data_IF_214704340963
#
_entry.id   IF_214704340963
#
_cell.length_a   1.000
_cell.length_b   1.000
_cell.length_c   1.000
_cell.angle_alpha   90.00
_cell.angle_beta   90.00
_cell.angle_gamma   90.00
#
_symmetry.space_group_name_H-M   'P 1'
#
loop_
_entity.id
_entity.type
_entity.pdbx_description
1 polymer ?
#
# COMPACT_ATOMS: atom_id res chain seq x y z
N UNK A 1 -14.38 -33.41 12.51
CA UNK A 1 -15.23 -32.64 12.76
C UNK A 1 -14.64 -31.34 13.38
N UNK A 2 -14.03 -30.90 12.50
CA UNK A 2 -13.29 -29.66 13.19
C UNK A 2 -14.28 -28.70 13.87
N UNK A 3 -14.10 -27.79 14.60
CA UNK A 3 -14.39 -26.25 15.43
C UNK A 3 -14.22 -25.77 14.54
N UNK A 4 -15.68 -25.08 14.14
CA UNK A 4 -15.33 -23.77 13.35
C UNK A 4 -15.13 -22.55 14.28
N UNK A 5 -13.71 -22.49 13.81
CA UNK A 5 -13.04 -21.21 14.68
C UNK A 5 -14.40 -20.05 14.42
N UNK A 6 -15.02 -19.22 14.93
CA UNK A 6 -15.75 -18.17 14.78
C UNK A 6 -14.70 -16.58 14.91
N UNK A 7 -13.52 -16.60 14.69
CA UNK A 7 -12.49 -15.61 14.49
C UNK A 7 -12.78 -15.00 13.35
N UNK A 8 -12.28 -13.59 13.42
CA UNK A 8 -12.74 -12.48 12.42
C UNK A 8 -11.65 -12.80 11.28
N UNK A 9 -12.04 -13.02 10.17
CA UNK A 9 -11.43 -13.34 8.57
C UNK A 9 -10.46 -11.76 8.28
N UNK A 10 -8.99 -11.71 8.50
CA UNK A 10 -8.54 -10.10 8.30
C UNK A 10 -7.57 -10.98 6.69
N UNK A 11 -7.65 -10.37 5.47
CA UNK A 11 -6.74 -10.46 4.54
C UNK A 11 -5.68 -9.32 4.14
N UNK A 12 -4.52 -9.37 3.59
CA UNK A 12 -3.68 -9.37 3.21
C UNK A 12 -3.52 -9.42 1.87
N UNK A 13 -3.82 -8.88 0.67
CA UNK A 13 -3.62 -8.78 -0.46
C UNK A 13 -2.76 -8.08 -1.47
N UNK A 14 -1.59 -8.61 -1.95
CA UNK A 14 -1.13 -8.28 -3.03
C UNK A 14 -1.25 -8.50 -4.45
N UNK A 15 -1.39 -6.91 -4.87
CA UNK A 15 -1.77 -6.77 -6.07
C UNK A 15 -0.45 -6.68 -7.03
N UNK A 16 0.36 -7.51 -7.88
CA UNK A 16 1.00 -7.62 -8.58
C UNK A 16 0.67 -6.99 -10.27
N UNK A 17 1.51 -6.92 -11.30
CA UNK A 17 1.11 -6.48 -12.87
C UNK A 17 1.61 -8.18 -12.93
N UNK A 18 2.38 -9.18 -12.78
CA UNK A 18 2.48 -10.06 -13.20
C UNK A 18 1.91 -11.41 -12.13
N UNK A 19 2.05 -11.18 -11.17
CA UNK A 19 1.47 -11.70 -9.95
C UNK A 19 0.85 -11.26 -8.81
N UNK A 20 -0.14 -12.22 -8.64
CA UNK A 20 -0.85 -11.43 -7.44
C UNK A 20 -0.58 -12.69 -6.18
N UNK A 21 -0.79 -12.18 -4.88
CA UNK A 21 -0.79 -13.31 -3.55
C UNK A 21 -1.75 -13.06 -2.18
N UNK A 22 -2.58 -13.57 -1.86
CA UNK A 22 -3.67 -13.64 -0.83
C UNK A 22 -2.48 -14.51 0.43
N UNK A 23 -2.85 -13.10 1.50
CA UNK A 23 -1.92 -13.72 2.55
C UNK A 23 -3.63 -13.50 3.92
N UNK A 24 -3.56 -14.27 4.88
CA UNK A 24 -4.79 -14.14 5.50
C UNK A 24 -4.36 -14.27 7.38
N UNK A 25 -5.34 -14.38 8.05
CA UNK A 25 -5.12 -14.69 9.64
C UNK A 25 -6.68 -14.78 9.90
N UNK A 26 -6.82 -15.87 10.72
CA UNK A 26 -8.07 -16.06 11.30
C UNK A 26 -8.20 -16.35 12.89
N UNK A 27 -9.06 -15.32 13.48
CA UNK A 27 -8.90 -15.06 14.62
C UNK A 27 -7.23 -14.59 15.21
N UNK A 28 -7.40 -15.76 16.01
CA UNK A 28 -5.54 -14.97 17.06
C UNK A 28 -4.33 -16.09 16.13
N UNK A 29 -4.66 -16.73 15.42
CA UNK A 29 -3.76 -17.17 14.46
C UNK A 29 -2.75 -16.47 13.60
N UNK A 30 -1.62 -17.31 13.66
CA UNK A 30 -0.61 -16.97 12.34
C UNK A 30 -1.45 -16.34 11.46
N UNK A 31 -0.17 -15.29 10.91
CA UNK A 31 -0.59 -15.23 9.11
C UNK A 31 -0.09 -15.92 8.27
N UNK A 32 -0.75 -16.20 7.46
CA UNK A 32 -0.29 -17.75 6.76
C UNK A 32 -0.93 -17.35 4.71
N UNK A 33 -0.08 -17.85 4.16
CA UNK A 33 -0.90 -17.36 2.49
C UNK A 33 -1.15 -18.43 1.92
N UNK A 34 -2.82 -18.30 1.48
CA UNK A 34 -2.97 -19.12 0.29
C UNK A 34 -2.17 -19.36 -0.76
N UNK A 35 -2.02 -20.74 -0.83
CA UNK A 35 -1.65 -21.58 -2.10
C UNK A 35 -2.42 -21.30 -3.42
N UNK A 36 -2.03 -21.30 -4.19
CA UNK A 36 -2.82 -21.04 -5.85
C UNK A 36 -2.96 -23.14 -5.69
N UNK A 37 -2.40 -23.84 -6.00
CA UNK A 37 -2.89 -25.18 -5.87
C UNK A 37 -2.86 -25.90 -4.69
N UNK A 38 -4.06 -26.86 -4.12
CA UNK A 38 -3.78 -27.07 -3.28
C UNK A 38 -3.08 -28.39 -3.37
N UNK A 39 -2.35 -28.37 -1.65
CA UNK A 39 -1.04 -29.01 -1.23
C UNK A 39 -0.14 -29.15 -1.77
N UNK A 40 0.15 -28.22 -2.05
CA UNK A 40 1.81 -27.33 -2.86
C UNK A 40 1.90 -26.01 -1.97
N UNK A 41 3.08 -25.69 -2.25
CA UNK A 41 3.37 -24.32 -1.73
C UNK A 41 3.76 -23.65 -2.86
N UNK A 42 2.31 -22.79 -3.76
CA UNK A 42 2.55 -21.76 -4.39
C UNK A 42 1.55 -21.17 -4.28
N UNK A 43 2.31 -19.55 -3.91
CA UNK A 43 1.90 -18.67 -3.82
C UNK A 43 1.02 -17.71 -4.90
N UNK A 44 2.15 -18.06 -5.65
CA UNK A 44 1.88 -16.97 -7.16
C UNK A 44 0.37 -16.99 -7.80
N UNK A 45 -0.37 -16.12 -8.12
CA UNK A 45 -1.46 -16.34 -8.85
C UNK A 45 -1.05 -15.39 -10.03
N UNK A 46 -0.95 -15.91 -10.86
CA UNK A 46 -0.99 -15.16 -12.64
C UNK A 46 -1.94 -14.42 -12.75
N UNK A 47 -1.56 -12.73 -12.82
CA UNK A 47 -2.53 -11.92 -12.52
C UNK A 47 -3.45 -11.97 -13.84
N UNK A 48 -4.03 -13.10 -14.46
CA UNK A 48 -4.41 -12.72 -15.83
C UNK A 48 -5.86 -13.23 -16.09
N UNK A 49 -6.50 -13.08 -16.57
CA UNK A 49 -7.51 -13.52 -17.22
C UNK A 49 -7.56 -14.27 -18.62
N UNK A 50 -8.47 -15.29 -18.45
CA UNK A 50 -8.57 -16.02 -19.96
C UNK A 50 -10.39 -15.77 -20.16
N UNK A 51 -10.96 -15.67 -21.67
CA UNK A 51 -12.42 -15.87 -21.74
C UNK A 51 -12.10 -16.69 -22.84
N UNK A 52 -13.59 -17.89 -22.21
CA UNK A 52 -13.28 -19.11 -23.15
C UNK A 52 -14.39 -18.41 -24.46
N UNK A 53 -13.76 -19.14 -25.61
CA UNK A 53 -14.40 -18.68 -27.25
C UNK A 53 -15.76 -19.29 -27.10
N UNK A 54 -16.73 -18.08 -27.91
CA UNK A 54 -18.14 -18.17 -27.90
C UNK A 54 -19.12 -18.35 -26.34
N UNK A 55 -18.70 -18.29 -25.43
CA UNK A 55 -19.32 -18.41 -24.10
C UNK A 55 -19.06 -17.36 -23.02
N UNK A 56 -19.37 -17.14 -22.37
CA UNK A 56 -19.46 -15.93 -21.16
C UNK A 56 -19.04 -16.69 -19.86
N UNK A 57 -17.71 -17.63 -19.67
CA UNK A 57 -17.16 -18.04 -18.95
C UNK A 57 -15.36 -17.25 -18.97
N UNK A 58 -15.24 -17.51 -17.57
CA UNK A 58 -14.03 -16.66 -17.36
C UNK A 58 -13.17 -17.11 -16.28
N UNK A 59 -12.06 -17.62 -16.64
CA UNK A 59 -10.82 -18.29 -15.78
C UNK A 59 -9.72 -17.23 -15.67
N UNK A 60 -9.46 -17.73 -14.51
CA UNK A 60 -8.37 -16.63 -14.04
C UNK A 60 -6.51 -17.63 -13.31
N UNK A 61 -5.69 -16.71 -13.57
CA UNK A 61 -4.26 -17.61 -12.78
C UNK A 61 -3.80 -18.61 -13.65
N UNK A 62 -3.28 -19.63 -13.35
CA UNK A 62 -3.26 -20.71 -13.93
C UNK A 62 -4.36 -21.40 -14.78
N UNK A 63 -5.42 -21.17 -14.86
CA UNK A 63 -6.68 -21.66 -15.33
C UNK A 63 -6.34 -20.82 -16.60
N UNK A 64 -6.44 -20.02 -16.44
CA UNK A 64 -6.53 -18.73 -17.56
C UNK A 64 -5.63 -19.18 -18.57
N UNK A 65 -3.78 -19.24 -18.17
CA UNK A 65 -2.82 -19.66 -18.73
C UNK A 65 -3.07 -20.75 -19.36
N UNK A 66 -3.90 -21.79 -19.01
CA UNK A 66 -3.99 -23.20 -19.55
C UNK A 66 -5.15 -23.35 -20.89
N UNK A 67 -6.03 -22.19 -20.59
CA UNK A 67 -7.67 -22.30 -21.45
C UNK A 67 -6.78 -21.63 -22.41
N UNK A 68 -5.57 -20.49 -22.20
CA UNK A 68 -5.31 -20.41 -23.83
C UNK A 68 -4.14 -20.82 -24.51
N UNK A 69 -3.31 -21.47 -23.80
CA UNK A 69 -2.92 -22.35 -24.66
C UNK A 69 -3.23 -23.46 -25.30
N UNK A 70 -4.06 -24.11 -24.91
CA UNK A 70 -4.78 -24.98 -25.30
C UNK A 70 -5.89 -24.35 -26.56
N UNK A 71 -5.83 -23.12 -26.97
CA UNK A 71 -6.67 -22.08 -28.05
C UNK A 71 -7.93 -22.01 -27.81
N UNK A 72 -8.74 -22.49 -25.87
CA UNK A 72 -10.19 -22.28 -26.09
C UNK A 72 -10.38 -21.51 -25.53
N UNK A 73 -9.72 -20.04 -25.39
CA UNK A 73 -10.32 -18.67 -25.16
C UNK A 73 -8.96 -17.60 -25.42
N UNK A 74 -9.41 -16.71 -25.32
CA UNK A 74 -8.87 -15.02 -25.70
C UNK A 74 -8.30 -14.42 -23.93
N UNK A 75 -6.73 -14.89 -24.00
CA UNK A 75 -6.15 -14.66 -22.66
C UNK A 75 -6.08 -12.88 -22.54
N UNK A 76 -6.23 -12.56 -21.57
CA UNK A 76 -6.34 -10.89 -20.89
C UNK A 76 -5.20 -10.83 -20.03
N UNK A 77 -4.12 -10.30 -20.33
CA UNK A 77 -2.82 -9.74 -19.34
C UNK A 77 -2.51 -8.08 -19.11
N UNK A 78 -2.26 -7.98 -18.25
CA UNK A 78 -1.80 -6.97 -17.97
C UNK A 78 -2.99 -6.24 -17.42
N UNK A 79 -3.96 -6.51 -16.61
CA UNK A 79 -5.28 -6.36 -16.56
C UNK A 79 -5.00 -4.93 -15.15
N UNK A 80 -4.04 -4.68 -14.50
CA UNK A 80 -4.16 -3.72 -13.53
C UNK A 80 -3.45 -2.63 -14.61
N UNK A 81 -2.63 -2.79 -15.44
CA UNK A 81 -1.99 -1.45 -16.80
C UNK A 81 -3.48 -1.30 -17.39
N UNK A 82 -3.96 -1.92 -18.42
CA UNK A 82 -5.42 -2.35 -18.97
C UNK A 82 -6.26 -1.04 -17.89
N UNK A 83 -6.27 -1.65 -16.51
CA UNK A 83 -7.17 -0.66 -15.60
C UNK A 83 -6.70 0.89 -15.72
N UNK A 84 -5.96 1.00 -15.21
CA UNK A 84 -4.92 2.02 -15.08
C UNK A 84 -5.26 2.90 -16.39
N UNK A 85 -4.74 2.84 -17.57
CA UNK A 85 -4.96 3.19 -18.48
C UNK A 85 -6.92 3.64 -19.00
N UNK A 86 -7.41 2.44 -18.63
CA UNK A 86 -9.03 2.84 -18.66
C UNK A 86 -9.61 2.80 -19.92
N UNK A 87 -8.58 2.55 -21.46
CA UNK A 87 -9.49 2.23 -22.88
C UNK A 87 -9.95 0.89 -22.43
N UNK A 88 -11.26 0.74 -23.13
CA UNK A 88 -12.02 -0.11 -23.15
C UNK A 88 -11.45 -1.15 -23.86
N UNK A 89 -11.56 -2.78 -23.17
CA UNK A 89 -11.36 -3.90 -23.95
C UNK A 89 -11.96 -4.93 -25.19
N UNK A 90 -11.60 -5.11 -25.99
CA UNK A 90 -12.70 -5.42 -26.79
C UNK A 90 -12.16 -7.04 -26.52
N UNK A 91 -13.15 -8.06 -27.05
CA UNK A 91 -13.02 -8.93 -27.25
C UNK A 91 -13.95 -9.92 -27.69
N UNK A 92 -13.85 -10.73 -28.42
CA UNK A 92 -14.78 -11.18 -29.49
C UNK A 92 -15.97 -10.37 -30.16
N UNK A 93 -15.66 -9.11 -30.03
CA UNK A 93 -16.51 -7.63 -30.31
C UNK A 93 -17.38 -7.17 -29.38
N UNK A 94 -17.11 -7.80 -28.30
CA UNK A 94 -17.96 -7.34 -26.80
C UNK A 94 -16.88 -5.86 -25.76
N UNK A 95 -17.31 -5.11 -26.09
CA UNK A 95 -16.53 -4.39 -25.17
C UNK A 95 -16.62 -4.21 -23.34
N UNK A 96 -15.70 -4.43 -23.18
CA UNK A 96 -15.51 -4.61 -21.42
C UNK A 96 -15.09 -3.11 -20.58
N UNK A 97 -15.05 -2.65 -19.68
CA UNK A 97 -14.46 -1.91 -18.88
C UNK A 97 -13.21 -2.64 -18.12
N UNK A 98 -12.56 -2.22 -18.38
CA UNK A 98 -11.14 -2.85 -17.39
C UNK A 98 -11.01 -2.66 -15.84
N UNK A 99 -11.71 -1.97 -15.25
CA UNK A 99 -11.95 -2.13 -13.55
C UNK A 99 -12.29 -2.72 -13.25
N UNK A 100 -13.31 -3.23 -14.47
CA UNK A 100 -14.31 -4.17 -14.13
C UNK A 100 -13.90 -5.79 -14.36
N UNK A 101 -12.87 -5.66 -15.66
CA UNK A 101 -11.85 -7.11 -15.46
C UNK A 101 -11.23 -7.05 -14.39
N UNK A 102 -10.47 -6.17 -13.93
CA UNK A 102 -9.63 -6.09 -12.60
C UNK A 102 -10.63 -6.47 -11.37
N UNK A 103 -11.62 -6.20 -11.23
CA UNK A 103 -12.65 -6.99 -9.78
C UNK A 103 -12.84 -7.91 -10.34
N UNK A 104 -13.01 -8.45 -11.40
CA UNK A 104 -13.28 -10.11 -11.68
C UNK A 104 -12.53 -10.59 -11.28
N UNK A 105 -10.67 -10.41 -11.66
CA UNK A 105 -10.17 -11.23 -11.32
C UNK A 105 -9.81 -11.02 -9.64
N UNK A 106 -9.69 -9.83 -9.02
CA UNK A 106 -9.69 -9.63 -7.59
C UNK A 106 -10.55 -10.68 -7.00
N UNK A 107 -11.87 -10.45 -7.55
CA UNK A 107 -13.02 -10.93 -6.85
C UNK A 107 -13.04 -12.77 -6.67
N UNK A 108 -12.18 -13.20 -7.87
CA UNK A 108 -12.13 -15.06 -8.29
C UNK A 108 -10.73 -15.23 -7.64
N UNK A 109 -9.47 -14.85 -7.45
CA UNK A 109 -8.94 -14.60 -6.74
C UNK A 109 -9.43 -14.64 -5.21
N UNK A 110 -9.64 -13.74 -4.65
CA UNK A 110 -10.33 -14.05 -3.21
C UNK A 110 -11.21 -15.00 -3.18
N UNK A 111 -11.88 -15.63 -4.35
CA UNK A 111 -12.78 -17.24 -4.11
C UNK A 111 -11.69 -18.24 -3.33
N UNK A 112 -10.13 -18.25 -3.47
CA UNK A 112 -9.52 -19.13 -2.83
C UNK A 112 -9.51 -18.92 -1.23
N UNK A 113 -10.07 -18.26 -0.91
CA UNK A 113 -10.51 -18.01 0.73
C UNK A 113 -11.09 -19.23 1.20
N UNK A 114 -12.14 -19.58 0.25
CA UNK A 114 -12.93 -21.09 0.16
C UNK A 114 -12.46 -21.91 1.22
N UNK A 115 -11.04 -22.14 1.00
CA UNK A 115 -10.21 -23.32 1.20
C UNK A 115 -9.80 -23.42 2.92
N UNK A 116 -10.06 -21.95 3.39
CA UNK A 116 -9.71 -21.98 5.06
C UNK A 116 -11.28 -21.67 5.56
N UNK A 117 -11.98 -20.62 4.80
CA UNK A 117 -13.22 -19.99 5.67
C UNK A 117 -14.15 -19.72 4.18
N UNK A 118 -15.37 -19.21 4.61
CA UNK A 118 -16.26 -18.65 3.80
C UNK A 118 -15.77 -17.38 3.33
N UNK A 119 -15.67 -16.74 1.86
CA UNK A 119 -15.30 -15.28 1.59
C UNK A 119 -16.27 -14.22 1.94
N UNK A 120 -17.83 -15.22 2.77
CA UNK A 120 -18.45 -13.92 3.12
C UNK A 120 -18.03 -13.65 4.45
N UNK A 121 -17.36 -14.32 5.29
CA UNK A 121 -16.44 -13.84 6.29
C UNK A 121 -15.67 -13.09 6.56
N UNK A 122 -15.09 -12.52 5.05
CA UNK A 122 -14.13 -11.27 5.18
C UNK A 122 -14.66 -10.34 6.03
N UNK A 123 -13.88 -9.67 6.98
CA UNK A 123 -14.00 -8.53 8.09
C UNK A 123 -13.33 -7.28 7.58
N UNK A 124 -12.05 -8.04 6.90
CA UNK A 124 -11.34 -6.45 6.52
C UNK A 124 -10.36 -7.13 5.54
N UNK A 125 -10.11 -6.38 4.66
CA UNK A 125 -9.00 -6.11 3.44
C UNK A 125 -7.64 -5.38 3.25
N UNK A 126 -6.87 -5.50 3.27
CA UNK A 126 -5.90 -4.33 3.03
C UNK A 126 -5.07 -5.41 1.71
N UNK A 127 -5.49 -3.77 0.69
CA UNK A 127 -4.26 -4.40 -0.61
C UNK A 127 -3.10 -3.62 -0.80
N UNK A 128 -2.08 -3.92 -1.40
CA UNK A 128 -1.12 -3.83 -1.54
C UNK A 128 -0.35 -3.76 -2.77
N UNK A 129 0.52 -2.79 -3.53
CA UNK A 129 0.49 -2.59 -4.47
C UNK A 129 2.14 -2.39 -4.71
N UNK A 130 2.79 -1.87 -5.45
CA UNK A 130 4.16 -1.54 -5.32
C UNK A 130 4.60 0.27 -4.90
N UNK A 131 3.52 1.27 -5.84
CA UNK A 131 3.16 2.41 -5.35
C UNK A 131 1.50 2.42 -5.27
N UNK A 132 1.46 3.73 -4.69
CA UNK A 132 -0.01 4.34 -4.58
C UNK A 132 0.39 5.34 -5.88
N UNK A 133 -0.64 5.73 -6.37
CA UNK A 133 -0.86 7.37 -6.78
C UNK A 133 -2.26 7.25 -6.80
N UNK A 134 -3.04 8.57 -7.14
CA UNK A 134 -4.33 9.21 -6.99
C UNK A 134 -5.06 8.01 -8.18
N UNK A 135 -4.95 8.10 -9.11
CA UNK A 135 -4.94 7.27 -10.01
C UNK A 135 -5.10 6.08 -10.17
N UNK A 136 -4.29 5.10 -9.54
CA UNK A 136 -4.48 3.34 -9.02
C UNK A 136 -5.75 3.80 -8.18
N UNK A 137 -5.33 4.42 -6.64
CA UNK A 137 -6.73 4.33 -5.91
C UNK A 137 -8.50 4.37 -6.11
N UNK A 138 -7.88 5.37 -7.43
CA UNK A 138 -9.58 5.38 -7.97
C UNK A 138 -10.08 4.53 -8.91
N UNK A 139 -9.16 3.48 -9.55
CA UNK A 139 -9.26 2.43 -9.80
C UNK A 139 -9.19 1.54 -9.01
N UNK A 140 -8.75 1.18 -7.38
CA UNK A 140 -9.14 0.35 -7.14
C UNK A 140 -10.17 0.54 -6.69
N UNK A 141 -10.69 1.68 -5.98
CA UNK A 141 -12.09 2.01 -5.45
C UNK A 141 -13.33 1.25 -6.10
N UNK A 142 -12.80 1.77 -7.40
CA UNK A 142 -14.31 1.14 -8.55
C UNK A 142 -14.00 0.09 -8.77
N UNK A 143 -12.65 -1.08 -8.59
CA UNK A 143 -12.72 -2.21 -8.60
C UNK A 143 -13.40 -2.93 -7.40
N UNK A 144 -13.21 -2.36 -6.25
CA UNK A 144 -13.60 -2.96 -5.23
C UNK A 144 -15.24 -2.75 -4.95
N UNK A 145 -16.00 -1.90 -5.41
CA UNK A 145 -16.75 -1.13 -5.60
C UNK A 145 -18.32 -2.52 -6.37
N UNK A 146 -17.19 -2.36 -7.71
CA UNK A 146 -17.36 -3.99 -8.49
C UNK A 146 -18.15 -4.98 -7.84
N UNK A 147 -16.72 -5.44 -6.76
CA UNK A 147 -17.31 -6.50 -5.80
C UNK A 147 -18.44 -6.87 -5.46
N UNK A 148 -18.55 -6.15 -4.75
CA UNK A 148 -19.53 -6.16 -3.56
C UNK A 148 -19.19 -6.94 -2.35
N UNK A 149 -18.22 -6.79 -2.28
CA UNK A 149 -17.60 -7.17 -0.89
C UNK A 149 -18.79 -7.10 0.17
N UNK A 150 -18.63 -7.88 1.56
CA UNK A 150 -19.52 -7.77 2.95
C UNK A 150 -19.16 -6.58 3.64
N UNK A 151 -17.91 -6.85 3.12
CA UNK A 151 -17.14 -5.71 4.34
C UNK A 151 -17.01 -4.28 3.77
N UNK A 152 -17.00 -3.20 4.25
CA UNK A 152 -16.24 -1.64 3.86
C UNK A 152 -15.31 -1.50 4.43
N UNK A 153 -14.23 -2.55 4.98
CA UNK A 153 -13.16 -2.04 6.12
C UNK A 153 -12.28 -2.65 4.55
N UNK A 154 -12.03 -1.98 3.58
CA UNK A 154 -10.94 -2.06 2.70
C UNK A 154 -9.82 -0.54 2.87
N UNK A 155 -8.88 -1.18 2.39
CA UNK A 155 -7.64 -0.16 2.44
C UNK A 155 -6.26 -0.40 1.87
N UNK A 156 -5.62 0.40 2.13
CA UNK A 156 -5.19 0.61 0.35
C UNK A 156 -3.44 0.66 1.10
N UNK A 157 -2.48 0.10 0.29
CA UNK A 157 -1.12 0.29 0.55
C UNK A 157 0.29 0.06 0.11
N UNK A 158 1.35 0.46 0.31
CA UNK A 158 2.53 0.06 -0.78
C UNK A 158 3.35 -0.94 -0.13
N UNK A 159 4.20 -1.43 -1.14
CA UNK A 159 4.87 -2.85 -0.82
C UNK A 159 6.38 -2.42 0.49
N UNK A 160 6.18 -0.61 0.16
CA UNK A 160 7.63 -0.09 1.30
C UNK A 160 6.47 -0.72 2.90
N UNK A 161 5.25 0.12 2.48
CA UNK A 161 4.58 -0.23 3.94
C UNK A 161 4.01 -1.55 4.74
N UNK A 162 4.42 -2.38 3.35
CA UNK A 162 3.93 -3.99 3.47
C UNK A 162 4.97 -4.46 4.10
N UNK A 163 6.06 -4.01 3.46
CA UNK A 163 7.58 -4.30 4.47
C UNK A 163 7.71 -3.63 5.68
N UNK A 164 7.26 -2.38 5.96
CA UNK A 164 8.21 -2.17 7.27
C UNK A 164 6.77 -2.91 8.60
N UNK A 165 5.19 -3.30 7.98
CA UNK A 165 4.40 -3.96 8.77
C UNK A 165 4.99 -5.55 8.83
N UNK A 166 5.59 -5.75 8.08
CA UNK A 166 6.03 -7.28 7.77
C UNK A 166 7.03 -7.66 9.29
N UNK A 167 8.03 -6.11 9.38
CA UNK A 167 9.48 -6.45 9.93
C UNK A 167 9.19 -6.41 11.63
N UNK A 168 8.48 -5.51 11.61
CA UNK A 168 8.09 -5.07 13.26
C UNK A 168 6.89 -6.13 13.31
N UNK A 169 6.91 -7.31 13.30
CA UNK A 169 5.87 -8.48 13.64
C UNK A 169 7.23 -9.01 13.96
N UNK A 170 8.43 -9.47 13.44
CA UNK A 170 9.60 -10.16 13.83
C UNK A 170 10.34 -9.84 14.93
N UNK A 171 11.08 -10.61 15.52
CA UNK A 171 12.38 -10.34 16.70
C UNK A 171 12.82 -9.01 16.45
N UNK A 172 12.70 -8.19 17.66
CA UNK A 172 13.50 -7.40 17.52
C UNK A 172 15.41 -6.69 17.10
N UNK A 173 15.66 -7.99 17.41
CA UNK A 173 16.96 -8.29 16.52
C UNK A 173 16.92 -8.45 15.35
N UNK A 174 16.23 -8.80 14.10
CA UNK A 174 16.25 -8.51 12.88
C UNK A 174 16.05 -7.42 12.40
N UNK A 175 15.87 -6.02 13.44
CA UNK A 175 15.55 -4.69 12.69
C UNK A 175 15.81 -3.41 13.66
N UNK A 176 16.77 -4.17 15.02
CA UNK A 176 17.28 -3.35 15.88
C UNK A 176 18.62 -2.33 15.07
N UNK A 177 18.84 -2.10 14.04
CA UNK A 177 19.78 -1.93 13.15
C UNK A 177 18.99 -1.99 11.96
N UNK A 178 19.13 -1.43 10.87
CA UNK A 178 18.34 -1.63 9.76
C UNK A 178 18.01 -2.69 9.51
N UNK A 179 16.64 -2.98 8.83
CA UNK A 179 16.34 -3.87 7.70
C UNK A 179 16.53 -3.62 6.61
N UNK A 180 16.56 -4.71 5.77
CA UNK A 180 16.88 -4.20 4.08
C UNK A 180 16.28 -5.30 3.23
N UNK A 181 15.16 -4.95 2.70
CA UNK A 181 14.70 -5.72 1.53
C UNK A 181 15.57 -5.43 -0.31
N UNK A 182 15.49 -6.62 -0.88
CA UNK A 182 16.05 -6.38 -2.45
C UNK A 182 15.15 -7.59 -2.78
N UNK A 183 14.54 -6.60 -4.19
CA UNK A 183 13.45 -7.57 -4.95
C UNK A 183 13.58 -7.38 -6.17
N UNK A 184 14.00 -8.64 -6.62
CA UNK A 184 14.55 -9.04 -8.14
C UNK A 184 13.19 -8.69 -9.22
N UNK A 185 13.17 -8.40 -9.85
CA UNK A 185 11.75 -8.12 -10.50
C UNK A 185 12.56 -7.35 -12.14
N UNK A 186 12.23 -8.39 -12.99
CA UNK A 186 12.17 -8.18 -14.56
C UNK A 186 13.68 -7.56 -14.76
N UNK A 187 13.94 -6.96 -15.03
CA UNK A 187 15.68 -6.01 -15.40
C UNK A 187 15.71 -4.90 -14.32
N UNK A 188 15.47 -4.84 -13.24
CA UNK A 188 15.66 -4.32 -11.80
C UNK A 188 15.70 -4.80 -10.76
N UNK A 189 16.67 -4.57 -9.65
CA UNK A 189 16.48 -4.84 -8.33
C UNK A 189 15.54 -3.60 -7.41
N UNK A 190 14.69 -3.69 -6.95
CA UNK A 190 14.14 -2.54 -6.14
C UNK A 190 14.47 -2.94 -4.60
N UNK A 191 14.85 -1.67 -3.69
CA UNK A 191 15.40 -1.82 -2.86
C UNK A 191 14.35 -0.94 -1.87
N UNK A 192 14.21 -1.73 -0.12
CA UNK A 192 13.96 -0.71 0.71
C UNK A 192 14.84 -1.34 1.50
N UNK A 193 15.15 -0.20 2.26
CA UNK A 193 16.05 0.26 3.46
C UNK A 193 15.25 0.84 4.86
N UNK A 194 14.51 0.09 5.43
CA UNK A 194 13.58 0.39 6.73
C UNK A 194 14.74 0.35 7.85
N UNK A 195 14.64 2.21 8.36
CA UNK A 195 15.43 2.30 9.80
C UNK A 195 14.45 3.12 10.71
N UNK A 196 14.58 3.78 11.91
CA UNK A 196 13.97 3.77 13.09
C UNK A 196 14.59 4.77 13.63
N UNK A 197 13.64 6.03 13.71
CA UNK A 197 14.48 6.94 14.98
C UNK A 197 13.54 6.40 16.30
N UNK A 198 14.72 6.30 17.37
CA UNK A 198 14.40 5.95 18.40
C UNK A 198 14.25 7.11 19.30
N UNK A 199 14.35 8.41 18.91
CA UNK A 199 14.54 9.23 20.15
C UNK A 199 13.35 10.37 19.73
N UNK A 200 12.48 9.39 18.98
CA UNK A 200 11.00 10.25 19.70
C UNK A 200 10.05 9.32 20.21
N UNK A 201 9.39 9.22 20.78
CA UNK A 201 7.65 8.86 21.39
C UNK A 201 6.90 9.50 20.76
N UNK A 202 5.99 8.74 19.59
CA UNK A 202 6.79 7.10 19.10
C UNK A 202 7.01 7.22 18.67
N UNK A 203 8.06 6.24 18.22
CA UNK A 203 9.49 5.57 17.31
C UNK A 203 9.05 6.01 15.72
N UNK A 204 9.43 6.65 15.39
CA UNK A 204 9.01 6.91 13.33
C UNK A 204 9.98 6.54 13.14
N UNK A 205 9.07 5.19 12.12
CA UNK A 205 9.90 3.88 11.10
C UNK A 205 9.95 4.48 10.32
N UNK A 206 10.86 4.75 9.08
CA UNK A 206 10.61 5.05 7.66
C UNK A 206 11.39 4.63 6.85
N UNK A 207 10.80 4.21 5.18
CA UNK A 207 11.91 3.22 4.34
C UNK A 207 12.47 4.61 3.41
N UNK A 208 13.88 4.10 3.24
CA UNK A 208 14.46 4.76 1.63
C UNK A 208 14.42 3.52 0.92
N UNK A 209 13.59 4.27 -0.35
CA UNK A 209 13.91 2.84 -1.36
C UNK A 209 14.49 3.36 -2.87
N UNK A 210 15.53 2.73 -3.36
CA UNK A 210 16.60 3.08 -4.76
C UNK A 210 15.91 2.03 -5.92
N UNK A 211 16.20 1.63 -7.04
CA UNK A 211 16.23 1.15 -7.92
C UNK A 211 17.58 1.02 -8.31
N UNK A 212 17.72 -0.57 -8.92
CA UNK A 212 19.39 -0.40 -9.57
C UNK A 212 19.26 -1.25 -11.14
N UNK A 213 19.55 -1.54 -12.47
CA UNK A 213 19.42 -1.98 -13.38
C UNK A 213 19.86 -3.53 -12.59
N UNK A 214 19.64 -4.43 -12.94
CA UNK A 214 19.96 -5.79 -13.35
C UNK A 214 19.67 -6.60 -14.55
N UNK A 215 20.40 -7.43 -15.22
CA UNK A 215 19.87 -8.01 -16.23
C UNK A 215 18.95 -8.87 -16.15
N UNK A 216 18.05 -8.79 -17.31
CA UNK A 216 16.78 -9.55 -17.64
C UNK A 216 16.83 -11.13 -17.26
N UNK A 217 16.23 -11.31 -16.06
CA UNK A 217 16.39 -13.20 -15.96
C UNK A 217 16.03 -13.49 -17.30
N UNK A 218 16.68 -14.64 -17.60
CA UNK A 218 16.60 -15.62 -18.51
C UNK A 218 16.57 -17.04 -18.12
N UNK A 219 15.78 -18.05 -18.66
CA UNK A 219 16.22 -19.66 -18.37
C UNK A 219 17.97 -19.29 -18.42
N UNK A 220 18.51 -20.49 -17.96
CA UNK A 220 19.94 -20.54 -17.51
C UNK A 220 20.51 -21.58 -18.99
N UNK A 221 21.14 -21.48 -19.43
CA UNK A 221 21.84 -22.35 -21.08
C UNK A 221 22.27 -23.44 -20.14
N UNK A 222 21.88 -24.38 -21.17
CA UNK A 222 22.19 -26.17 -21.61
C UNK A 222 23.75 -26.49 -20.84
N UNK A 223 24.55 -25.64 -21.67
CA UNK A 223 25.56 -25.63 -22.37
C UNK A 223 26.61 -24.78 -21.15
N UNK A 224 27.07 -26.02 -20.65
CA UNK A 224 28.01 -25.14 -18.92
C UNK A 224 28.89 -24.12 -19.38
N UNK A 225 29.93 -23.83 -20.46
CA UNK A 225 30.71 -22.79 -20.47
C UNK A 225 29.47 -21.53 -20.06
N UNK A 226 28.58 -21.34 -21.33
CA UNK A 226 27.70 -20.58 -21.33
C UNK A 226 26.56 -19.91 -20.01
N UNK A 227 25.78 -21.26 -19.44
CA UNK A 227 25.46 -21.67 -18.55
C UNK A 227 26.51 -20.64 -16.95
N UNK A 228 27.93 -21.09 -16.80
CA UNK A 228 29.13 -21.01 -16.14
C UNK A 228 28.72 -19.10 -15.72
N UNK A 229 29.22 -18.46 -17.35
CA UNK A 229 29.65 -17.35 -17.74
C UNK A 229 28.39 -16.74 -17.34
N UNK A 230 27.39 -17.03 -17.69
CA UNK A 230 25.75 -16.20 -17.04
C UNK A 230 25.79 -16.11 -15.48
N UNK A 231 26.21 -16.91 -14.82
CA UNK A 231 26.08 -17.09 -13.41
C UNK A 231 27.09 -16.24 -12.74
N UNK A 232 28.26 -15.90 -13.31
CA UNK A 232 29.30 -15.29 -12.89
C UNK A 232 28.74 -13.82 -12.82
N UNK A 233 27.99 -13.65 -14.20
CA UNK A 233 27.45 -12.21 -14.36
C UNK A 233 26.62 -11.99 -13.72
N UNK A 234 25.82 -12.81 -13.24
CA UNK A 234 24.40 -12.39 -12.29
C UNK A 234 25.12 -11.69 -10.80
N UNK A 235 25.79 -12.86 -10.32
CA UNK A 235 26.24 -12.97 -9.43
C UNK A 235 27.48 -11.62 -9.18
N UNK A 236 28.36 -11.49 -9.74
CA UNK A 236 29.27 -10.01 -9.77
C UNK A 236 27.66 -8.69 -9.98
N UNK A 237 26.95 -8.57 -10.54
CA UNK A 237 26.22 -7.88 -11.22
C UNK A 237 25.59 -7.23 -9.72
N UNK A 238 25.11 -8.52 -9.24
CA UNK A 238 23.74 -8.44 -7.74
C UNK A 238 24.64 -7.98 -6.74
N UNK A 239 26.17 -8.60 -6.44
CA UNK A 239 27.63 -8.10 -6.09
C UNK A 239 27.85 -6.27 -5.56
N UNK A 240 27.66 -6.03 -6.66
CA UNK A 240 27.90 -4.35 -6.29
C UNK A 240 27.06 -3.86 -6.20
N UNK A 241 25.39 -4.21 -6.27
CA UNK A 241 24.11 -3.68 -5.54
C UNK A 241 24.32 -4.05 -4.29
N UNK A 242 24.44 -5.14 -3.49
CA UNK A 242 24.59 -5.67 -2.28
C UNK A 242 25.07 -4.74 -1.88
N UNK A 243 26.99 -4.30 -1.83
CA UNK A 243 27.42 -3.81 -1.54
C UNK A 243 27.47 -2.47 -1.49
N UNK A 244 26.66 -1.70 -2.40
CA UNK A 244 26.58 -0.32 -2.50
C UNK A 244 25.34 0.36 -1.92
N UNK A 245 24.52 -0.83 -1.46
CA UNK A 245 23.73 -0.35 -0.39
C UNK A 245 23.64 -0.82 0.87
N UNK A 246 24.59 -2.23 1.10
CA UNK A 246 25.05 -2.29 2.49
C UNK A 246 26.19 -1.28 2.94
N UNK A 247 26.69 -0.63 2.47
CA UNK A 247 28.09 -0.06 2.30
C UNK A 247 27.73 1.33 3.12
N UNK A 248 28.54 1.70 5.05
CA UNK A 248 28.84 2.43 5.88
C UNK A 248 27.42 2.29 6.37
N UNK A 249 26.64 0.77 6.56
CA UNK A 249 25.50 1.09 7.20
C UNK A 249 25.30 -0.83 7.93
N UNK A 250 24.54 -0.12 9.45
CA UNK A 250 24.70 -1.17 10.02
C UNK A 250 23.09 -2.19 9.82
N UNK A 251 23.07 -2.76 9.04
CA UNK A 251 21.81 -3.76 8.63
C UNK A 251 21.90 -4.73 9.68
N UNK A 252 20.54 -5.55 10.28
CA UNK A 252 20.62 -6.65 10.97
C UNK A 252 19.80 -7.67 10.07
N UNK A 253 19.05 -7.54 9.44
CA UNK A 253 18.50 -8.32 8.28
C UNK A 253 18.43 -8.30 6.81
N UNK A 254 18.28 -8.89 5.94
CA UNK A 254 18.16 -8.86 3.99
C UNK A 254 17.13 -9.87 3.97
N UNK A 255 16.47 -9.13 3.47
CA UNK A 255 14.76 -10.31 2.81
C UNK A 255 15.21 -10.11 1.57
N UNK A 256 15.62 -11.01 0.75
CA UNK A 256 15.63 -11.52 -0.78
C UNK A 256 13.98 -11.69 -1.46
N UNK A 257 13.43 -10.93 -2.04
CA UNK A 257 12.24 -11.50 -2.67
C UNK A 257 12.18 -11.54 -4.33
N UNK A 258 11.46 -12.31 -4.63
CA UNK A 258 11.58 -12.79 -5.89
C UNK A 258 11.61 -14.40 -6.43
N UNK A 259 11.01 -14.17 -7.65
CA UNK A 259 11.63 -16.07 -8.04
C UNK A 259 13.22 -15.92 -9.15
N UNK A 260 13.27 -14.96 -9.29
CA UNK A 260 15.06 -14.81 -9.83
C UNK A 260 15.77 -15.21 -9.20
N UNK A 261 15.64 -15.38 -7.98
CA UNK A 261 17.09 -15.80 -6.37
C UNK A 261 16.99 -17.40 -6.90
N UNK A 262 18.86 -17.65 -6.90
CA UNK A 262 18.91 -19.09 -6.79
C UNK A 262 20.16 -19.06 -6.22
N UNK A 263 20.33 -20.26 -5.45
CA UNK A 263 21.50 -20.35 -4.61
C UNK A 263 22.72 -20.75 -5.49
N UNK A 264 21.82 -21.44 -6.70
CA UNK A 264 22.95 -22.05 -8.09
C UNK A 264 23.84 -20.66 -8.63
N UNK A 265 23.66 -19.53 -8.69
CA UNK A 265 24.37 -18.33 -9.10
C UNK A 265 24.71 -17.43 -7.98
N UNK A 266 23.71 -17.32 -6.76
CA UNK A 266 23.91 -16.37 -5.80
C UNK A 266 25.61 -17.33 -5.00
N UNK A 267 26.85 -17.00 -5.74
CA UNK A 267 27.69 -17.82 -4.59
C UNK A 267 28.19 -16.52 -3.94
N UNK A 268 29.23 -15.42 -4.32
CA UNK A 268 29.64 -14.32 -3.76
C UNK A 268 28.37 -13.20 -2.97
N UNK A 269 27.56 -12.99 -3.13
CA UNK A 269 26.33 -11.89 -3.10
C UNK A 269 26.19 -12.54 -1.85
N UNK A 270 25.85 -13.77 -1.83
CA UNK A 270 24.99 -14.12 -0.67
C UNK A 270 25.79 -14.28 0.47
N UNK A 271 27.57 -14.59 0.05
CA UNK A 271 28.15 -14.94 1.35
C UNK A 271 28.93 -13.12 1.83
N UNK A 272 28.55 -12.26 1.22
CA UNK A 272 28.48 -11.06 1.72
C UNK A 272 27.78 -10.38 2.04
N UNK A 273 26.43 -10.60 1.76
CA UNK A 273 25.16 -10.50 2.90
C UNK A 273 25.64 -11.15 3.93
N UNK A 274 25.68 -12.38 4.00
CA UNK A 274 25.45 -13.24 5.47
C UNK A 274 26.41 -12.93 6.18
N UNK A 275 27.52 -12.04 5.83
CA UNK A 275 28.88 -11.28 6.84
C UNK A 275 28.37 -10.16 7.78
N UNK A 276 27.66 -10.94 9.35
CA UNK A 276 27.40 -10.59 10.10
C UNK A 276 25.53 -9.91 10.27
N UNK A 277 24.97 -10.45 8.99
CA UNK A 277 23.42 -9.98 9.11
C UNK A 277 22.79 -11.65 8.64
N UNK A 278 21.52 -11.20 9.36
CA UNK A 278 20.71 -12.78 8.95
C UNK A 278 19.96 -12.66 7.71
N UNK A 279 20.29 -13.41 6.67
CA UNK A 279 19.32 -13.62 5.22
C UNK A 279 18.43 -13.92 5.05
N UNK A 280 17.23 -13.90 4.62
CA UNK A 280 15.83 -14.51 4.69
C UNK A 280 15.58 -14.37 3.00
N UNK A 281 15.19 -15.60 2.48
CA UNK A 281 14.61 -15.88 1.31
C UNK A 281 13.38 -16.20 0.98
N UNK A 282 12.06 -15.45 0.19
CA UNK A 282 11.04 -15.63 0.05
C UNK A 282 10.12 -14.81 -0.74
N UNK A 283 8.80 -15.01 -0.95
CA UNK A 283 8.59 -14.86 -1.84
C UNK A 283 6.81 -13.76 -1.34
N UNK A 284 6.56 -14.22 -0.72
CA UNK A 284 4.91 -13.60 0.30
C UNK A 284 5.16 -12.73 1.36
N UNK A 285 6.24 -11.93 1.74
CA UNK A 285 6.48 -10.96 2.26
C UNK A 285 5.34 -9.90 2.22
N UNK A 286 5.00 -9.22 1.40
CA UNK A 286 4.16 -8.02 0.87
C UNK A 286 2.42 -8.26 1.63
N UNK A 287 2.33 -9.45 0.88
CA UNK A 287 0.54 -10.05 1.13
C UNK A 287 0.21 -10.73 2.58
N UNK A 288 2.05 -10.71 2.91
CA UNK A 288 1.84 -11.49 4.77
C UNK A 288 2.13 -9.41 5.29
N UNK A 289 2.66 -8.58 5.55
CA UNK A 289 2.62 -7.28 5.27
C UNK A 289 1.77 -6.55 5.72
N UNK A 290 0.56 -6.75 4.26
CA UNK A 290 -0.74 -6.39 4.34
C UNK A 290 -1.80 -6.93 5.22
N UNK A 291 -1.37 -8.18 5.37
CA UNK A 291 -2.55 -8.63 6.63
C UNK A 291 -1.97 -8.24 7.98
N UNK A 292 -0.90 -8.03 8.05
CA UNK A 292 -0.58 -7.90 9.49
C UNK A 292 -0.81 -6.29 9.97
N UNK A 293 -0.45 -5.46 8.54
CA UNK A 293 -1.06 -4.08 8.95
C UNK A 293 -2.25 -3.52 8.82
N UNK A 294 -3.42 -4.35 8.20
CA UNK A 294 -4.46 -4.77 8.47
C UNK A 294 -4.80 -5.46 10.38
N UNK A 295 -4.50 -6.15 10.81
CA UNK A 295 -4.32 -6.78 11.89
C UNK A 295 -4.20 -5.61 13.23
N UNK A 296 -3.18 -5.21 12.79
CA UNK A 296 -2.77 -3.79 13.18
C UNK A 296 -4.00 -2.82 13.53
N UNK A 297 -4.21 -2.54 12.42
CA UNK A 297 -5.48 -1.35 12.04
C UNK A 297 -6.77 -1.75 13.14
N UNK A 298 -6.83 -3.17 13.13
CA UNK A 298 -8.11 -3.76 13.68
C UNK A 298 -8.20 -3.65 15.38
N UNK A 299 -7.27 -4.30 15.88
CA UNK A 299 -6.61 -4.47 16.91
C UNK A 299 -5.05 -3.94 17.51
N UNK A 300 -4.66 -2.61 17.91
CA UNK A 300 -3.45 -2.37 17.97
C UNK A 300 -2.30 -3.01 18.55
N UNK A 301 -1.35 -3.56 18.31
CA UNK A 301 -0.80 -4.20 19.43
C UNK A 301 0.64 -3.33 20.37
N UNK A 302 0.85 -3.58 20.98
CA UNK A 302 1.72 -2.66 21.79
C UNK A 302 3.12 -2.44 21.15
N UNK A 303 3.40 -3.08 19.98
CA UNK A 303 4.75 -2.64 19.52
C UNK A 303 3.80 -1.58 18.25
N UNK A 304 2.71 -1.91 17.81
CA UNK A 304 2.41 -1.05 16.99
C UNK A 304 1.93 0.37 17.62
N UNK A 305 1.67 0.53 18.70
CA UNK A 305 1.29 2.00 19.48
C UNK A 305 2.22 2.29 19.38
N UNK A 306 3.53 1.92 20.06
CA UNK A 306 4.79 2.27 20.08
C UNK A 306 5.64 3.41 18.94
N UNK A 307 5.02 2.42 17.67
CA UNK A 307 5.78 2.61 16.18
C UNK A 307 5.21 3.79 15.02
N UNK A 308 5.84 4.80 14.80
CA UNK A 308 4.47 5.52 13.46
C UNK A 308 5.67 4.88 12.15
N UNK A 309 4.81 5.16 11.42
CA UNK A 309 5.41 4.74 10.17
C UNK A 309 5.25 5.92 8.90
N UNK A 310 6.28 6.53 9.02
CA UNK A 310 6.34 7.64 8.30
C UNK A 310 6.77 7.78 6.30
N UNK A 311 6.33 6.83 5.79
CA UNK A 311 6.13 6.26 4.42
C UNK A 311 5.90 7.38 3.50
N UNK A 312 6.39 7.72 1.92
CA UNK A 312 5.69 8.61 1.05
C UNK A 312 4.71 8.80 0.70
N UNK A 313 3.71 7.71 0.95
CA UNK A 313 2.34 7.84 1.35
C UNK A 313 1.40 8.45 2.39
N UNK A 314 2.70 8.54 3.50
CA UNK A 314 1.97 8.97 4.50
C UNK A 314 2.27 11.02 4.80
N UNK A 315 0.86 11.45 5.19
CA UNK A 315 0.64 12.61 5.46
C UNK A 315 1.76 13.27 6.51
N UNK A 316 3.05 13.74 6.24
CA UNK A 316 4.12 13.80 7.51
C UNK A 316 4.14 15.33 8.40
N UNK A 317 3.14 15.80 8.38
CA UNK A 317 2.87 17.05 9.30
C UNK A 317 1.77 16.97 10.14
N UNK A 318 1.57 17.47 11.35
CA UNK A 318 0.35 17.49 11.54
C UNK A 318 -0.86 18.85 11.41
N UNK A 319 -1.68 18.98 11.16
CA UNK A 319 -2.27 20.01 10.47
C UNK A 319 -3.49 20.30 11.47
N UNK A 320 -3.26 21.89 12.21
CA UNK A 320 -4.64 22.00 13.00
C UNK A 320 -4.40 23.35 13.34
N UNK A 321 -5.80 23.90 13.76
CA UNK A 321 -5.66 25.32 14.27
C UNK A 321 -6.34 25.57 15.86
N UNK A 322 -5.75 26.75 16.00
CA UNK A 322 -6.32 27.44 17.69
C UNK A 322 -7.65 27.70 17.52
N UNK A 323 -8.51 27.11 18.04
CA UNK A 323 -9.83 27.19 18.35
C UNK A 323 -10.37 27.64 19.66
N UNK A 324 -11.22 28.65 20.08
CA UNK A 324 -11.67 29.48 21.48
C UNK A 324 -12.79 27.92 21.62
N UNK A 325 -12.42 27.23 22.90
CA UNK A 325 -13.48 26.24 23.30
C UNK A 325 -13.70 26.95 24.48
N UNK A 326 -14.76 26.70 25.32
CA UNK A 326 -15.38 27.65 26.31
C UNK A 326 -14.35 28.34 26.66
N UNK A 327 -13.97 29.55 25.68
CA UNK A 327 -13.22 31.13 26.17
C UNK A 327 -12.03 30.58 26.59
N UNK A 328 -11.35 29.12 26.29
CA UNK A 328 -9.74 29.42 26.21
C UNK A 328 -9.69 28.66 25.11
N UNK A 329 -8.27 29.54 24.27
CA UNK A 329 -7.95 29.03 23.14
C UNK A 329 -7.18 27.97 23.30
N UNK A 330 -7.64 26.86 22.75
CA UNK A 330 -7.08 25.72 22.67
C UNK A 330 -6.51 25.20 21.01
N UNK A 331 -5.01 24.56 21.33
CA UNK A 331 -5.14 23.91 19.86
C UNK A 331 -5.87 22.42 19.20
N UNK A 332 -6.69 22.79 17.99
CA UNK A 332 -7.06 21.43 17.80
C UNK A 332 -6.55 20.98 16.80
N UNK A 333 -6.20 19.84 16.82
CA UNK A 333 -6.01 18.63 15.98
C UNK A 333 -6.58 18.66 14.06
N UNK A 334 -6.51 18.44 13.32
CA UNK A 334 -7.63 18.39 12.42
C UNK A 334 -7.37 17.02 11.37
N UNK A 335 -5.78 17.58 11.13
CA UNK A 335 -5.00 15.78 10.43
C UNK A 335 -3.72 15.58 10.94
N UNK A 336 -3.70 14.21 11.19
CA UNK A 336 -2.62 14.08 12.13
C UNK A 336 -1.78 13.37 10.93
N UNK A 337 -0.15 13.45 11.46
CA UNK A 337 0.90 13.20 10.65
C UNK A 337 0.34 11.16 10.41
N UNK A 338 0.81 10.62 9.83
CA UNK A 338 0.82 9.16 9.81
C UNK A 338 -0.12 8.46 8.90
N UNK A 339 -1.01 9.11 8.98
CA UNK A 339 -2.10 8.73 8.39
C UNK A 339 -1.61 9.11 6.51
N UNK A 340 -2.12 8.59 5.86
CA UNK A 340 -2.42 7.98 4.37
C UNK A 340 -2.66 9.10 3.70
N UNK A 341 -2.17 9.92 2.64
CA UNK A 341 -2.62 11.34 2.06
C UNK A 341 -4.00 10.66 1.38
N UNK A 342 -4.50 9.35 0.54
CA UNK A 342 -5.65 9.72 0.30
C UNK A 342 -6.86 9.25 1.62
N UNK A 343 -6.38 9.07 2.91
CA UNK A 343 -7.13 8.71 3.68
C UNK A 343 -7.54 10.29 4.63
N UNK A 344 -6.91 11.38 4.13
CA UNK A 344 -6.31 12.23 5.34
C UNK A 344 -7.53 13.52 5.09
N UNK A 345 -8.51 13.16 5.86
CA UNK A 345 -10.00 14.20 5.75
C UNK A 345 -10.61 14.34 6.75
N UNK A 346 -11.07 15.67 6.90
CA UNK A 346 -11.82 16.09 8.32
C UNK A 346 -12.92 17.08 8.04
N UNK A 347 -13.67 17.13 8.25
CA UNK A 347 -15.01 17.99 8.18
C UNK A 347 -15.79 18.58 9.39
N UNK A 348 -15.95 19.53 9.87
CA UNK A 348 -16.16 20.44 11.40
C UNK A 348 -16.90 21.62 10.94
N UNK A 349 -17.57 22.37 11.59
CA UNK A 349 -18.05 23.12 11.60
C UNK A 349 -17.15 23.88 13.14
N UNK A 350 -17.50 25.50 12.51
CA UNK A 350 -16.87 26.77 14.02
C UNK A 350 -17.44 27.85 13.74
N UNK A 351 -17.40 28.72 14.42
CA UNK A 351 -17.97 30.19 14.14
C UNK A 351 -16.86 30.87 14.35
N UNK A 352 -16.61 32.07 13.38
CA UNK A 352 -16.36 33.06 12.95
C UNK A 352 -16.64 34.32 13.64
N UNK A 353 -16.12 34.90 14.82
CA UNK A 353 -16.63 35.96 15.53
C UNK A 353 -15.96 37.22 14.82
N UNK A 354 -16.21 38.08 13.98
CA UNK A 354 -15.44 39.20 13.55
C UNK A 354 -14.06 38.48 13.04
N UNK A 355 -13.44 39.47 11.97
CA UNK A 355 -12.33 39.47 11.19
C UNK A 355 -12.75 38.20 9.98
N UNK A 356 -11.63 38.06 8.85
CA UNK A 356 -11.82 37.20 7.59
C UNK A 356 -11.04 36.37 7.16
N UNK A 357 -9.80 36.04 8.83
CA UNK A 357 -8.39 35.79 8.42
C UNK A 357 -8.71 34.10 9.10
N UNK A 358 -8.60 32.77 8.84
CA UNK A 358 -8.02 31.40 9.48
C UNK A 358 -6.75 31.31 9.28
N UNK A 359 -6.02 31.15 10.65
CA UNK A 359 -4.61 30.42 10.79
C UNK A 359 -4.80 28.78 11.03
N UNK A 360 -3.91 28.25 10.19
CA UNK A 360 -3.70 26.96 9.88
C UNK A 360 -2.36 26.89 10.54
N UNK A 361 -1.94 25.59 10.96
CA UNK A 361 -0.54 25.56 11.95
C UNK A 361 -0.31 24.00 11.13
N UNK A 362 0.57 23.70 10.25
CA UNK A 362 1.09 23.15 9.54
C UNK A 362 2.86 22.85 10.74
N UNK A 363 2.75 21.32 11.61
CA UNK A 363 3.61 21.10 12.54
C UNK A 363 4.60 19.73 11.77
N UNK A 364 5.40 19.90 11.32
CA UNK A 364 6.19 18.59 10.77
C UNK A 364 6.77 17.78 11.91
N UNK A 365 6.65 16.61 12.00
CA UNK A 365 7.31 15.65 12.22
C UNK A 365 8.73 14.91 11.86
N UNK A 366 8.88 14.90 10.46
CA UNK A 366 10.51 14.38 10.06
C UNK A 366 11.60 15.85 10.25
N UNK A 367 11.20 16.84 10.92
CA UNK A 367 12.66 17.79 11.43
C UNK A 367 12.17 19.17 9.76
N UNK A 368 12.24 20.09 10.27
CA UNK A 368 11.79 21.12 9.72
C UNK A 368 10.65 22.28 10.70
N UNK A 369 10.83 23.91 10.09
CA UNK A 369 9.95 24.77 10.83
C UNK A 369 8.55 24.22 10.67
N UNK A 370 8.16 24.72 11.66
CA UNK A 370 6.59 24.31 12.19
C UNK A 370 6.13 25.88 11.13
N UNK A 371 4.80 25.75 10.48
CA UNK A 371 4.71 27.38 9.72
C UNK A 371 2.97 27.58 10.11
N UNK A 372 2.66 28.57 9.76
CA UNK A 372 1.19 29.03 9.85
C UNK A 372 1.07 29.48 8.58
N UNK A 373 -0.11 28.96 8.03
CA UNK A 373 -0.69 29.49 7.10
C UNK A 373 -2.13 30.11 7.16
N UNK A 374 -2.16 31.43 6.19
CA UNK A 374 -3.20 32.19 6.11
C UNK A 374 -4.13 32.13 5.57
N UNK A 375 -5.48 31.72 5.79
CA UNK A 375 -6.74 31.62 4.77
C UNK A 375 -7.33 32.71 4.86
N UNK A 376 -7.63 33.75 3.68
CA UNK A 376 -8.60 35.19 3.88
C UNK A 376 -9.77 34.38 3.12
N UNK A 377 -10.67 34.78 3.88
CA UNK A 377 -12.04 34.57 3.43
C UNK A 377 -12.78 36.26 2.36
N UNK A 378 -12.32 36.20 1.17
CA UNK A 378 -12.49 37.38 0.70
C UNK A 378 -13.96 37.81 0.74
N UNK A 379 -14.50 39.05 0.88
CA UNK A 379 -15.90 39.84 0.98
C UNK A 379 -16.63 39.01 1.81
N UNK A 380 -16.12 38.01 2.93
CA UNK A 380 -16.82 37.74 4.06
C UNK A 380 -17.99 38.93 4.96
N UNK A 381 -18.74 38.93 4.96
CA UNK A 381 -19.90 39.63 5.23
C UNK A 381 -19.32 39.73 7.25
N UNK A 382 -19.62 40.92 7.05
CA UNK A 382 -19.08 41.52 9.23
C UNK A 382 -20.30 40.91 9.65
N UNK A 383 -19.76 40.10 11.01
CA UNK A 383 -20.96 39.18 12.13
C UNK A 383 -19.94 38.11 12.42
N UNK A 384 -21.17 37.18 13.33
CA UNK A 384 -20.96 36.12 13.52
C UNK A 384 -21.89 35.19 12.95
N UNK A 385 -21.24 34.43 12.43
CA UNK A 385 -21.32 33.29 11.47
C UNK A 385 -20.71 31.86 11.25
N UNK A 386 -21.47 30.85 11.29
CA UNK A 386 -21.24 29.52 11.37
C UNK A 386 -20.39 29.25 10.00
N UNK A 387 -19.61 28.44 10.43
CA UNK A 387 -18.68 28.17 9.28
C UNK A 387 -18.66 26.43 9.26
N UNK A 388 -18.24 26.13 7.88
CA UNK A 388 -17.96 24.69 7.60
C UNK A 388 -16.84 24.54 7.13
N UNK A 389 -16.10 23.68 7.70
CA UNK A 389 -14.75 23.55 6.92
C UNK A 389 -14.30 22.23 6.45
N UNK A 390 -14.33 21.94 5.08
CA UNK A 390 -13.16 20.49 4.50
C UNK A 390 -11.94 20.72 4.27
N UNK A 391 -10.98 19.70 5.14
CA UNK A 391 -9.84 19.47 4.78
C UNK A 391 -9.06 18.34 3.88
N UNK A 392 -8.85 17.94 3.27
CA UNK A 392 -8.55 16.78 2.46
C UNK A 392 -7.28 16.91 1.12
N UNK A 393 -6.53 16.30 1.15
CA UNK A 393 -5.33 15.60 0.43
C UNK A 393 -5.43 15.21 -1.21
N UNK A 394 -5.14 16.50 -2.33
CA UNK A 394 -5.26 15.80 -3.34
C UNK A 394 -4.03 15.12 -4.00
N UNK A 395 -2.94 14.92 -3.05
CA UNK A 395 -1.89 14.06 -3.67
C UNK A 395 -1.12 14.32 -1.89
N UNK A 396 0.42 13.61 -1.94
CA UNK A 396 1.05 13.25 -1.00
C UNK A 396 1.25 14.52 -0.51
N UNK A 397 1.54 16.19 -0.70
CA UNK A 397 1.92 17.67 -0.55
C UNK A 397 0.99 18.35 -0.91
N UNK A 398 -0.24 18.40 -1.22
CA UNK A 398 -1.28 19.41 -1.35
C UNK A 398 -2.68 18.89 -0.89
N UNK A 399 -2.26 20.23 0.10
CA UNK A 399 -3.48 20.29 1.09
C UNK A 399 -4.56 21.10 0.40
N UNK A 400 -5.95 20.58 0.37
CA UNK A 400 -7.18 21.59 -0.17
C UNK A 400 -8.17 22.04 1.20
N UNK A 401 -7.87 23.24 1.21
CA UNK A 401 -9.13 23.79 2.46
C UNK A 401 -10.11 24.02 1.60
N UNK A 402 -11.61 24.06 2.08
CA UNK A 402 -13.01 24.65 1.83
C UNK A 402 -13.36 25.21 3.05
N UNK A 403 -13.83 26.22 2.97
CA UNK A 403 -14.54 27.12 4.10
C UNK A 403 -16.05 27.40 3.69
N UNK A 404 -17.18 27.08 3.80
CA UNK A 404 -18.51 27.06 3.45
C UNK A 404 -19.07 28.01 4.49
N UNK A 405 -19.81 29.58 4.27
CA UNK A 405 -20.49 30.13 4.91
C UNK A 405 -22.02 29.60 5.29
N UNK A 406 -22.17 29.16 6.60
CA UNK A 406 -24.02 28.66 6.98
C UNK A 406 -24.43 29.19 7.45
N UNK A 407 -23.67 30.94 8.29
CA UNK A 407 -24.46 32.08 8.52
C UNK A 407 -24.78 31.79 9.58
N UNK A 408 -25.61 32.14 10.27
CA UNK A 408 -25.90 32.53 12.15
C UNK A 408 -27.45 32.78 12.25
N UNK A 409 -28.67 31.40 11.79
CA UNK A 409 -29.94 31.30 12.15
C UNK A 409 -30.46 32.63 10.98
N UNK A 410 -31.72 32.91 11.49
CA UNK A 410 -32.42 34.18 11.75
C UNK A 410 -31.37 35.60 11.75
N UNK A 411 -30.26 35.58 12.13
CA UNK A 411 -29.82 36.70 12.74
C UNK A 411 -28.91 37.48 11.24
N UNK A 412 -28.34 35.79 10.27
CA UNK A 412 -27.68 36.21 9.77
C UNK A 412 -27.95 35.02 8.56
N UNK A 413 -28.07 35.15 7.62
CA UNK A 413 -28.78 34.37 6.60
C UNK A 413 -27.61 33.82 6.00
N UNK A 414 -27.96 32.26 5.74
CA UNK A 414 -26.47 31.44 4.72
C UNK A 414 -26.28 32.08 3.81
N UNK A 415 -24.88 32.58 3.39
CA UNK A 415 -24.64 32.71 1.97
C UNK A 415 -23.98 31.79 1.05
N UNK A 416 -24.03 30.48 1.76
CA UNK A 416 -23.57 29.13 1.24
C UNK A 416 -22.06 29.63 -0.02
N UNK A 417 -21.14 30.88 0.08
CA UNK A 417 -19.93 31.22 -0.32
C UNK A 417 -19.39 30.01 0.54
N UNK A 418 -18.47 29.83 -0.63
CA UNK A 418 -17.25 28.61 -0.71
C UNK A 418 -16.10 29.04 -1.25
N UNK A 419 -15.42 29.54 0.06
CA UNK A 419 -13.61 29.59 -0.11
C UNK A 419 -12.64 28.52 -0.05
N UNK A 420 -11.87 28.59 -1.38
CA UNK A 420 -10.88 27.03 -1.63
C UNK A 420 -9.51 27.63 -1.85
N UNK A 421 -8.76 27.01 -1.18
CA UNK A 421 -7.30 27.22 -0.66
C UNK A 421 -6.23 25.63 -1.03
N UNK A 422 -5.69 25.72 -1.82
CA UNK A 422 -4.51 24.57 -1.99
C UNK A 422 -3.12 25.88 -1.36
N UNK A 423 -2.66 24.03 -0.46
CA UNK A 423 -1.39 24.63 0.28
C UNK A 423 -0.88 23.70 0.10
N UNK A 424 0.74 23.90 -0.54
CA UNK A 424 1.57 22.74 -0.40
C UNK A 424 1.81 22.26 1.18
N UNK A 425 2.31 21.13 1.26
CA UNK A 425 3.00 20.67 2.56
C UNK A 425 4.41 20.85 3.11
#
# INVERSE_FOLDING_TARGET
>A
MGLLHHGKLVVGYDLGEEYSQISYRLGEDGVETLSSVAGEEQYNIPTVLCKRAGVNQWFYGKEALRCAKEDEGILVENILQLALVGEPVQIEGITFDPAALLALFMKRSLGLLSQVSSPDRLTALMITCEKLDGRLIEVLNRAVDSMHLKTDRVYYQSHAESFYNYVIQQPEELWRSRALLLEYCGTRVITHCMDCNRRTTPVVAFIESWEYNMPPYEPMPEEEPLRQEKMERLDREFTEIASQVCRNTAVSSVYLIGEHYSEEWMKESLRSLCMGRRVFQGNNLYSKGACFAMSERLNPSEVGKAHVFLGEDKLKSNIGMHLLDRGQLSYCALLDAGVNWYEARQQFEFYVRGGNELELQIISLIGGESRTVQLVLEDMLPGMSRMRAKLFLTGERELVVEVEDLGFGSFRPATHQIWRRQVAL
#
